data_IF_379079468988
#
_entry.id   IF_379079468988
#
_cell.length_a   1.000
_cell.length_b   1.000
_cell.length_c   1.000
_cell.angle_alpha   90.00
_cell.angle_beta   90.00
_cell.angle_gamma   90.00
#
_symmetry.space_group_name_H-M   'P 1'
#
loop_
_entity.id
_entity.type
_entity.pdbx_description
1 polymer ?
#
# COMPACT_ATOMS: atom_id res chain seq x y z
N UNK A 1 22.59 47.29 -44.25
CA UNK A 1 21.93 45.90 -45.37
C UNK A 1 21.58 44.90 -44.48
N UNK A 2 20.91 44.45 -44.71
CA UNK A 2 20.41 43.02 -43.89
C UNK A 2 20.92 41.77 -43.89
N UNK A 3 20.96 40.68 -43.51
CA UNK A 3 20.89 39.18 -43.68
C UNK A 3 22.21 38.67 -41.99
N UNK A 4 21.87 37.45 -41.77
CA UNK A 4 20.65 36.74 -42.09
C UNK A 4 21.21 36.01 -40.58
N UNK A 5 20.47 35.45 -40.05
CA UNK A 5 19.43 34.52 -39.71
C UNK A 5 20.08 32.68 -39.93
N UNK A 6 20.09 31.66 -39.19
CA UNK A 6 19.49 30.61 -38.81
C UNK A 6 21.07 29.83 -39.17
N UNK A 7 21.29 28.91 -37.75
CA UNK A 7 21.82 27.63 -37.56
C UNK A 7 20.79 26.49 -37.34
N UNK A 8 20.58 25.70 -38.11
CA UNK A 8 19.65 24.83 -38.17
C UNK A 8 19.87 23.59 -39.45
N UNK A 9 19.46 22.32 -39.08
CA UNK A 9 19.68 21.30 -40.41
C UNK A 9 20.98 20.57 -40.94
N UNK A 10 20.77 19.06 -40.62
CA UNK A 10 21.48 18.10 -41.46
C UNK A 10 22.96 17.48 -40.25
N UNK A 11 22.33 16.60 -39.18
CA UNK A 11 22.88 15.64 -38.42
C UNK A 11 22.24 14.56 -39.22
N UNK A 12 22.40 13.89 -40.60
CA UNK A 12 21.87 12.77 -40.87
C UNK A 12 23.23 11.75 -41.89
N UNK A 13 23.41 10.65 -41.15
CA UNK A 13 23.67 9.58 -41.55
C UNK A 13 23.86 8.45 -41.05
N UNK A 14 22.97 7.75 -41.51
CA UNK A 14 22.24 6.04 -41.77
C UNK A 14 23.20 5.35 -42.31
N UNK A 15 24.09 4.56 -42.26
CA UNK A 15 24.51 3.38 -43.17
C UNK A 15 25.45 2.71 -42.14
N UNK A 16 25.89 1.60 -41.23
CA UNK A 16 25.24 -0.03 -41.31
C UNK A 16 26.33 -0.76 -41.54
N UNK A 17 26.51 -2.24 -41.50
CA UNK A 17 26.98 -3.14 -41.55
C UNK A 17 28.69 -3.63 -41.39
N UNK A 18 29.08 -4.38 -40.54
CA UNK A 18 29.11 -6.11 -40.25
C UNK A 18 29.99 -6.26 -39.40
N UNK A 19 29.15 -7.47 -38.09
CA UNK A 19 29.97 -8.68 -38.59
C UNK A 19 29.50 -9.38 -37.17
N UNK A 20 28.95 -10.94 -37.26
CA UNK A 20 28.51 -12.00 -36.09
C UNK A 20 29.15 -12.59 -35.57
N UNK A 21 28.86 -13.06 -34.68
CA UNK A 21 29.04 -14.90 -33.50
C UNK A 21 27.83 -14.80 -32.57
N UNK A 22 27.88 -15.95 -32.31
CA UNK A 22 26.40 -16.23 -31.74
C UNK A 22 26.76 -16.95 -30.57
N UNK A 23 26.02 -17.05 -29.20
CA UNK A 23 25.69 -18.03 -28.45
C UNK A 23 24.35 -17.92 -27.53
N UNK A 24 23.41 -18.86 -27.85
CA UNK A 24 22.57 -18.73 -27.29
C UNK A 24 22.55 -18.93 -25.00
N UNK A 25 22.16 -18.24 -24.40
CA UNK A 25 21.05 -18.92 -23.77
C UNK A 25 19.60 -18.18 -22.92
N UNK A 26 18.62 -18.68 -22.10
CA UNK A 26 17.43 -19.07 -22.00
C UNK A 26 16.77 -17.45 -21.21
N UNK A 27 15.70 -17.90 -21.70
CA UNK A 27 14.48 -16.92 -20.71
C UNK A 27 15.02 -17.35 -19.59
N UNK A 28 15.06 -16.58 -18.35
CA UNK A 28 15.39 -16.45 -17.12
C UNK A 28 14.08 -14.88 -16.23
N UNK A 29 12.96 -15.50 -15.99
CA UNK A 29 12.17 -14.88 -14.89
C UNK A 29 12.71 -13.98 -14.20
N UNK A 30 11.50 -13.10 -14.00
CA UNK A 30 10.63 -12.46 -12.61
C UNK A 30 11.15 -13.29 -11.90
N UNK A 31 11.89 -12.02 -10.96
CA UNK A 31 12.04 -11.99 -9.38
C UNK A 31 10.50 -12.00 -9.09
N UNK A 32 9.72 -12.54 -8.84
CA UNK A 32 8.93 -13.05 -7.46
C UNK A 32 9.79 -13.43 -6.27
N UNK A 33 9.81 -13.05 -5.65
CA UNK A 33 9.24 -13.11 -3.80
C UNK A 33 9.44 -11.97 -3.10
N UNK A 34 8.45 -11.38 -2.81
CA UNK A 34 7.89 -10.38 -1.53
C UNK A 34 6.38 -10.76 -1.43
N UNK A 35 5.88 -12.25 -1.47
CA UNK A 35 5.33 -12.72 -0.57
C UNK A 35 5.08 -13.41 0.41
N UNK A 36 5.34 -13.54 1.28
CA UNK A 36 4.82 -13.81 2.80
C UNK A 36 5.03 -13.00 4.42
N UNK A 37 4.23 -12.50 4.65
CA UNK A 37 3.99 -12.87 5.99
C UNK A 37 2.80 -11.77 5.78
N UNK A 38 1.33 -11.87 5.94
CA UNK A 38 0.28 -11.70 6.72
C UNK A 38 -0.07 -12.52 7.69
N UNK A 39 0.01 -11.88 8.46
CA UNK A 39 0.90 -12.68 9.98
C UNK A 39 -0.57 -13.94 10.70
N UNK A 40 0.01 -15.08 11.09
CA UNK A 40 -0.68 -15.78 11.92
C UNK A 40 -1.59 -15.37 12.47
N UNK A 41 -2.78 -15.85 12.63
CA UNK A 41 -4.23 -15.38 13.56
C UNK A 41 -3.35 -15.30 15.03
N UNK A 42 -4.03 -14.55 15.98
CA UNK A 42 -3.32 -14.55 17.25
C UNK A 42 -4.08 -15.38 18.19
N UNK A 43 -5.26 -15.41 18.12
CA UNK A 43 -6.29 -16.76 18.30
C UNK A 43 -6.76 -17.43 16.80
N UNK A 44 -6.08 -18.58 16.89
CA UNK A 44 -6.19 -20.22 15.98
C UNK A 44 -8.05 -20.17 15.80
N UNK A 45 -9.24 -20.11 14.55
CA UNK A 45 -10.02 -20.49 14.67
C UNK A 45 -11.16 -19.29 14.97
N UNK A 46 -11.04 -18.32 15.73
CA UNK A 46 -11.58 -17.16 15.90
C UNK A 46 -11.45 -16.12 14.37
N UNK A 47 -13.04 -15.58 14.26
CA UNK A 47 -12.91 -14.09 13.57
C UNK A 47 -11.82 -13.05 13.73
N UNK A 48 -11.38 -12.51 12.91
CA UNK A 48 -10.09 -11.21 13.57
C UNK A 48 -11.25 -10.10 13.60
N UNK A 49 -10.85 -9.55 14.95
CA UNK A 49 -11.44 -8.18 15.42
C UNK A 49 -11.07 -6.77 14.37
N UNK A 50 -10.24 -6.80 13.95
CA UNK A 50 -9.56 -5.82 13.89
C UNK A 50 -8.53 -5.94 12.50
N UNK A 51 -7.85 -5.00 11.63
CA UNK A 51 -6.72 -5.12 10.88
C UNK A 51 -5.72 -4.24 10.81
N UNK A 52 -4.39 -4.36 11.34
CA UNK A 52 -3.14 -3.76 11.95
C UNK A 52 -2.26 -3.67 9.97
N UNK A 53 -2.48 -2.68 9.44
CA UNK A 53 -1.57 -2.38 8.26
C UNK A 53 0.16 -1.97 8.53
N UNK A 54 0.56 -2.89 8.19
CA UNK A 54 1.87 -2.40 8.36
C UNK A 54 2.63 -1.70 7.89
N UNK A 55 2.71 -0.25 7.37
CA UNK A 55 3.67 0.32 6.60
C UNK A 55 4.81 1.06 6.92
N UNK A 56 5.59 0.18 8.43
CA UNK A 56 6.99 1.26 8.60
C UNK A 56 7.72 0.80 7.47
N UNK A 57 8.97 1.69 7.22
CA UNK A 57 9.67 2.10 6.11
C UNK A 57 9.10 2.77 4.75
N UNK A 58 7.86 3.25 4.88
CA UNK A 58 6.92 3.27 4.12
C UNK A 58 7.09 5.08 4.17
N UNK A 59 7.44 5.63 5.21
CA UNK A 59 7.03 7.07 5.47
C UNK A 59 5.22 7.68 4.59
N UNK A 60 4.45 6.81 5.71
CA UNK A 60 3.25 6.80 5.85
C UNK A 60 2.72 8.20 6.62
N UNK A 61 2.23 8.88 6.36
CA UNK A 61 2.04 10.17 6.74
C UNK A 61 0.01 9.80 7.32
N UNK A 62 -0.24 10.73 8.74
CA UNK A 62 -1.46 10.90 8.90
C UNK A 62 -2.56 11.79 8.20
N UNK A 63 -3.47 11.32 7.60
CA UNK A 63 -4.63 12.39 6.92
C UNK A 63 -5.63 11.74 7.93
N UNK A 64 -7.08 13.02 7.73
CA UNK A 64 -8.25 12.51 8.46
C UNK A 64 -9.19 11.38 7.10
N UNK A 65 -8.77 11.17 5.65
CA UNK A 65 -9.63 10.68 5.46
C UNK A 65 -8.64 9.06 4.69
N UNK A 66 -7.82 8.39 5.40
CA UNK A 66 -6.89 7.29 4.88
C UNK A 66 -7.90 6.68 4.14
N UNK A 67 -6.94 5.59 3.13
CA UNK A 67 -7.58 4.78 2.19
C UNK A 67 -6.59 3.49 2.58
N UNK A 68 -7.08 2.51 2.36
CA UNK A 68 -6.35 1.17 1.93
C UNK A 68 -6.80 0.88 0.17
N UNK A 69 -5.49 0.96 -0.23
CA UNK A 69 -5.43 0.51 -2.29
C UNK A 69 -4.87 -0.79 -2.16
N UNK A 70 -5.04 -1.23 -3.75
CA UNK A 70 -4.16 -2.27 -3.97
C UNK A 70 -2.93 -1.15 -5.18
N UNK A 71 -2.43 -2.30 -5.73
CA UNK A 71 -1.25 -1.84 -6.35
C UNK A 71 -2.07 -1.17 -7.83
N UNK A 72 -2.95 -1.48 -8.18
CA UNK A 72 -3.23 -0.99 -9.66
C UNK A 72 -4.01 0.38 -9.24
N UNK A 73 -4.04 0.56 -7.87
CA UNK A 73 -4.75 2.55 -7.22
C UNK A 73 -6.13 1.78 -7.41
N UNK A 74 -6.79 0.69 -7.31
CA UNK A 74 -8.18 0.56 -6.88
C UNK A 74 -7.96 0.78 -4.66
N UNK A 75 -9.25 1.16 -4.92
CA UNK A 75 -9.49 1.20 -3.47
C UNK A 75 -10.11 -0.07 -2.83
N UNK A 76 -9.42 -0.60 -1.77
CA UNK A 76 -9.77 -1.87 -0.82
C UNK A 76 -11.09 -1.10 0.03
N UNK A 77 -10.88 -0.46 0.75
CA UNK A 77 -11.43 0.57 1.51
C UNK A 77 -11.32 1.46 2.05
N UNK A 78 -11.67 2.64 2.30
CA UNK A 78 -12.01 4.02 3.16
C UNK A 78 -12.67 5.11 2.69
N UNK A 79 -13.37 5.05 1.58
CA UNK A 79 -14.98 5.90 1.35
C UNK A 79 -16.27 4.97 1.76
N UNK A 80 -16.43 5.70 3.05
CA UNK A 80 -17.11 5.04 4.00
C UNK A 80 -18.00 5.84 4.51
N UNK A 81 -19.30 5.60 5.02
CA UNK A 81 -20.47 6.27 5.83
C UNK A 81 -19.82 6.34 7.09
N UNK A 82 -20.58 7.15 7.87
CA UNK A 82 -19.56 7.41 9.19
C UNK A 82 -20.05 8.58 9.90
N UNK A 83 -20.97 8.17 11.02
CA UNK A 83 -21.54 9.16 12.16
C UNK A 83 -20.32 10.33 12.47
N UNK A 84 -20.77 11.64 11.97
CA UNK A 84 -19.60 13.01 12.15
C UNK A 84 -19.66 12.61 14.04
N UNK A 85 -20.16 12.29 14.66
CA UNK A 85 -20.02 12.27 16.20
C UNK A 85 -19.02 11.08 16.57
N UNK A 86 -18.89 9.95 16.04
CA UNK A 86 -18.06 9.00 15.98
C UNK A 86 -16.91 9.28 15.55
N UNK A 87 -16.89 9.65 14.49
CA UNK A 87 -15.33 10.75 13.60
C UNK A 87 -14.29 12.07 14.35
N UNK A 88 -15.28 12.93 14.90
CA UNK A 88 -14.43 13.45 16.25
C UNK A 88 -13.90 12.55 17.42
N UNK A 89 -14.76 12.00 17.88
CA UNK A 89 -13.94 11.15 18.99
C UNK A 89 -12.62 9.88 18.72
N UNK A 90 -13.16 9.70 17.77
CA UNK A 90 -12.36 8.32 16.85
C UNK A 90 -11.61 7.99 16.15
N UNK A 91 -11.45 9.21 15.10
CA UNK A 91 -11.26 9.19 14.24
C UNK A 91 -11.91 8.16 13.03
N UNK A 92 -11.05 8.10 11.57
CA UNK A 92 -11.69 6.52 10.87
C UNK A 92 -10.32 5.63 10.97
N UNK A 93 -9.41 5.69 11.72
CA UNK A 93 -8.57 5.00 11.85
C UNK A 93 -7.18 5.12 12.93
N UNK A 94 -6.82 4.36 13.80
CA UNK A 94 -5.59 4.22 14.46
C UNK A 94 -4.60 4.57 14.00
N UNK A 95 -3.48 5.29 14.79
CA UNK A 95 -1.91 4.77 14.19
C UNK A 95 -1.52 4.24 15.10
N UNK A 96 -0.15 3.84 14.83
CA UNK A 96 1.21 3.24 15.80
C UNK A 96 2.09 3.84 15.28
N UNK A 97 3.05 3.98 16.09
CA UNK A 97 4.60 3.24 15.49
C UNK A 97 5.45 1.94 15.69
N UNK A 98 4.18 1.31 16.03
CA UNK A 98 4.79 -0.67 16.42
C UNK A 98 3.43 -1.60 16.51
N UNK A 99 3.50 -2.66 16.08
CA UNK A 99 2.67 -3.57 15.96
C UNK A 99 2.41 -4.05 17.75
N UNK A 100 3.08 -4.12 19.06
CA UNK A 100 3.16 -3.84 20.19
C UNK A 100 2.29 -2.78 20.97
N UNK A 101 2.62 -1.64 20.00
CA UNK A 101 2.03 -0.45 20.49
C UNK A 101 0.58 -0.63 19.88
N UNK A 102 0.28 -0.77 19.02
CA UNK A 102 -1.02 -1.23 18.00
C UNK A 102 -1.75 -1.85 18.55
N UNK A 103 -1.47 -3.08 19.37
CA UNK A 103 -2.01 -4.03 19.84
C UNK A 103 -2.80 -3.24 21.31
N UNK A 104 -2.24 -2.35 21.73
CA UNK A 104 -2.63 -1.30 23.06
C UNK A 104 -3.64 -0.39 22.74
N UNK A 105 -4.00 -0.12 21.21
CA UNK A 105 -4.74 0.24 21.14
C UNK A 105 -6.45 -0.30 21.43
N UNK A 106 -7.67 0.35 21.98
CA UNK A 106 -8.79 -0.10 22.21
C UNK A 106 -8.96 -0.72 20.74
N UNK A 107 -8.98 -0.18 19.97
CA UNK A 107 -9.67 -0.37 18.09
C UNK A 107 -8.99 -1.86 18.04
N UNK A 108 -8.05 -2.20 18.55
CA UNK A 108 -7.19 -3.39 18.28
C UNK A 108 -8.36 -4.82 18.69
N UNK A 109 -8.68 -4.90 19.35
CA UNK A 109 -9.33 -5.46 20.19
C UNK A 109 -8.11 -7.65 20.37
N UNK A 110 -9.01 -8.39 20.76
CA UNK A 110 -8.20 -9.46 20.93
C UNK A 110 -7.33 -10.17 19.81
N UNK A 111 -8.09 -10.05 18.36
CA UNK A 111 -6.87 -10.72 17.75
C UNK A 111 -6.94 -9.98 16.43
N UNK A 112 -5.96 -8.94 16.23
CA UNK A 112 -5.73 -8.16 14.71
C UNK A 112 -6.00 -9.04 13.57
N UNK A 113 -5.76 -8.85 12.68
CA UNK A 113 -5.25 -9.21 11.21
C UNK A 113 -4.06 -8.48 10.52
N UNK A 114 -2.67 -9.16 10.34
CA UNK A 114 -1.99 -8.36 10.42
C UNK A 114 -1.66 -8.30 8.71
N UNK A 115 -1.39 -6.91 8.18
CA UNK A 115 -1.07 -7.11 6.65
C UNK A 115 0.13 -6.40 6.67
N UNK A 116 1.34 -6.52 5.81
CA UNK A 116 2.06 -5.90 5.67
C UNK A 116 2.08 -4.79 4.56
N UNK A 117 2.15 -3.75 4.53
CA UNK A 117 2.17 -3.09 3.17
C UNK A 117 3.30 -3.04 2.09
N UNK A 118 2.82 -3.11 0.94
CA UNK A 118 4.01 -2.98 -0.44
C UNK A 118 4.26 -1.75 -0.27
N UNK A 119 3.52 -0.42 -0.54
CA UNK A 119 3.96 0.73 -0.64
C UNK A 119 2.99 1.73 -0.18
N UNK A 120 3.05 2.76 -0.61
CA UNK A 120 1.94 4.25 -0.59
C UNK A 120 1.04 4.98 -1.44
N UNK A 121 0.20 5.47 -1.48
CA UNK A 121 -0.25 6.20 -2.53
C UNK A 121 -1.01 7.32 -1.62
N UNK A 122 -1.91 8.38 -2.28
CA UNK A 122 -2.72 9.53 -1.53
C UNK A 122 -1.99 10.92 -1.76
N UNK A 123 -1.12 10.47 -2.77
CA UNK A 123 -1.15 11.92 -3.62
C UNK A 123 0.12 12.91 -2.75
N UNK A 124 0.20 13.85 -2.60
CA UNK A 124 1.37 14.44 -1.67
C UNK A 124 1.30 14.09 -0.12
N UNK A 125 0.16 13.22 0.36
CA UNK A 125 -0.12 13.13 1.66
C UNK A 125 0.36 12.08 1.71
N UNK A 126 0.82 11.05 0.86
CA UNK A 126 1.43 9.62 1.08
C UNK A 126 0.46 9.01 2.26
N UNK A 127 -0.91 9.34 2.58
CA UNK A 127 -1.29 8.39 3.76
C UNK A 127 -2.46 7.23 3.24
N UNK A 128 -2.01 6.84 2.23
CA UNK A 128 -2.96 5.33 1.95
C UNK A 128 -1.80 4.36 1.58
N UNK A 129 -1.88 3.40 2.42
CA UNK A 129 -0.87 2.19 2.32
C UNK A 129 -1.85 1.07 1.40
N UNK A 130 -0.61 1.28 0.21
CA UNK A 130 -1.00 -0.30 -0.32
C UNK A 130 -0.85 -1.69 -0.21
N UNK A 131 -1.97 -2.46 -0.51
CA UNK A 131 -1.48 -3.78 -0.23
C UNK A 131 -1.55 -4.92 -0.94
N UNK A 132 -0.97 -6.29 -1.35
CA UNK A 132 -0.97 -6.87 -2.57
C UNK A 132 -2.74 -7.18 -2.78
N UNK A 133 -2.61 -8.29 -3.85
CA UNK A 133 -4.29 -8.46 -4.05
C UNK A 133 -4.37 -9.39 -3.49
N UNK A 134 -3.60 -10.19 -3.31
CA UNK A 134 -3.94 -11.58 -2.15
C UNK A 134 -4.11 -10.84 -0.62
N UNK A 135 -3.66 -9.86 -0.41
CA UNK A 135 -3.82 -9.69 0.98
C UNK A 135 -4.78 -8.22 1.06
N UNK A 136 -5.24 -7.91 0.13
CA UNK A 136 -6.80 -7.45 -0.13
C UNK A 136 -7.85 -8.36 -0.09
N UNK A 137 -8.10 -9.06 -0.72
CA UNK A 137 -8.75 -10.42 -0.62
C UNK A 137 -8.85 -11.02 0.52
N UNK A 138 -7.66 -11.73 1.09
CA UNK A 138 -7.89 -11.70 2.46
C UNK A 138 -8.62 -10.67 3.65
N UNK A 139 -8.17 -9.73 3.32
CA UNK A 139 -8.84 -8.87 4.87
C UNK A 139 -10.18 -8.84 4.02
N UNK A 140 -11.26 -8.49 2.84
CA UNK A 140 -12.48 -8.47 2.37
C UNK A 140 -12.92 -9.99 2.99
N UNK A 141 -12.51 -10.73 2.97
CA UNK A 141 -12.75 -12.38 2.80
C UNK A 141 -13.06 -12.30 4.72
N UNK A 142 -12.07 -11.99 6.02
CA UNK A 142 -12.00 -12.39 6.66
C UNK A 142 -13.46 -10.54 7.77
N UNK A 143 -13.02 -10.01 6.71
CA UNK A 143 -13.99 -9.02 7.26
C UNK A 143 -15.62 -8.85 6.90
N UNK A 144 -16.16 -10.36 6.10
CA UNK A 144 -17.18 -10.61 6.05
C UNK A 144 -17.47 -11.52 7.47
N UNK A 145 -16.62 -12.06 8.06
CA UNK A 145 -16.88 -12.28 9.33
C UNK A 145 -16.93 -11.93 10.60
N UNK A 146 -15.78 -10.60 10.74
CA UNK A 146 -15.78 -10.22 11.93
C UNK A 146 -16.24 -9.12 11.71
N UNK A 147 -16.68 -8.21 10.25
CA UNK A 147 -17.32 -6.91 10.36
C UNK A 147 -16.71 -5.77 11.29
N UNK A 148 -15.13 -5.70 11.32
CA UNK A 148 -14.46 -4.81 11.36
C UNK A 148 -14.17 -3.48 11.20
N UNK A 149 -14.06 -3.38 9.44
CA UNK A 149 -13.93 -2.55 8.65
C UNK A 149 -15.54 -1.70 8.68
N UNK A 150 -16.61 -2.20 9.22
CA UNK A 150 -17.64 -1.47 9.10
C UNK A 150 -17.44 -0.76 10.52
N UNK A 151 -16.68 -1.07 11.96
CA UNK A 151 -16.59 -0.68 12.94
C UNK A 151 -15.50 0.26 12.61
N UNK A 152 -14.49 0.88 11.55
CA UNK A 152 -13.46 1.33 11.81
C UNK A 152 -12.44 0.59 12.27
N UNK A 153 -12.40 -0.70 12.65
CA UNK A 153 -11.76 -0.78 13.49
C UNK A 153 -10.05 -1.60 12.64
N UNK A 154 -9.24 -0.28 12.52
CA UNK A 154 -8.16 -0.56 11.37
C UNK A 154 -7.09 0.63 12.19
N UNK A 155 -6.08 -0.19 12.07
CA UNK A 155 -4.58 0.49 12.56
C UNK A 155 -3.58 0.75 11.74
N UNK A 156 -3.33 1.96 11.74
CA UNK A 156 -1.93 1.87 10.54
C UNK A 156 -0.59 2.46 11.34
N UNK A 157 0.26 1.39 10.93
CA UNK A 157 1.91 1.80 11.84
C UNK A 157 2.29 2.48 10.65
N UNK A 158 3.06 3.53 11.05
CA UNK A 158 3.95 4.61 10.35
C UNK A 158 5.12 4.96 11.22
N UNK A 159 5.98 5.07 10.29
CA UNK A 159 7.50 5.77 11.23
C UNK A 159 7.03 7.18 11.49
N UNK A 160 7.99 7.82 12.35
CA UNK A 160 8.03 9.51 12.70
C UNK A 160 6.85 9.44 13.78
N UNK A 161 6.93 11.12 13.76
CA UNK A 161 6.01 11.96 15.26
C UNK A 161 4.94 11.17 14.65
N UNK A 162 4.26 11.10 15.56
CA UNK A 162 2.76 10.87 16.04
C UNK A 162 1.82 12.11 16.00
#
# INVERSE_FOLDING_TARGET
MRNLLISAVICMTLLVCATAALCDDQAGQTSSAASAASAKPSEPGKPYTSVIIDASGLGLDRCMSPKIRKSDGAEVWGTVKVDPDFVEDHGIVGYAKTIDEARKCDRCGANPLIIKAIGRAGGAFHSDPIISDADAKLLLDEDTKGKFLDKFDVIFIKDGEL
#
